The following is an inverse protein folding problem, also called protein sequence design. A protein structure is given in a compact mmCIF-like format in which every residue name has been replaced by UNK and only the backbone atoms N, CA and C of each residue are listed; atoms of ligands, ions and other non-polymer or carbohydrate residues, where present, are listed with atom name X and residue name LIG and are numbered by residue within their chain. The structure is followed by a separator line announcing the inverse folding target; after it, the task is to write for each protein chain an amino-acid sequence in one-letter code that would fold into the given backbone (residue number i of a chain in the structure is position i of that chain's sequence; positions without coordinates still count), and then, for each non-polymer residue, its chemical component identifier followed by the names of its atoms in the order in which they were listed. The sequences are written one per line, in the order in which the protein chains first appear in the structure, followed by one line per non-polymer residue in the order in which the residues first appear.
data_IF_773664671279
#
_entry.id   IF_773664671279
#
_cell.length_a   1.000
_cell.length_b   1.000
_cell.length_c   1.000
_cell.angle_alpha   90.00
_cell.angle_beta   90.00
_cell.angle_gamma   90.00
#
_symmetry.space_group_name_H-M   'P 1'
#
loop_
_entity.id
_entity.type
_entity.pdbx_description
1 polymer ?
#
# COMPACT_ATOMS: atom_id res chain seq x y z
N UNK A 1 14.56 -7.69 31.13
CA UNK A 1 13.75 -7.80 29.68
C UNK A 1 13.16 -9.17 29.78
N UNK A 2 11.99 -8.97 29.24
CA UNK A 2 11.02 -10.05 29.12
C UNK A 2 11.78 -11.03 28.17
N UNK A 3 11.73 -12.68 28.26
CA UNK A 3 12.28 -13.51 28.09
C UNK A 3 11.26 -14.42 27.61
N UNK A 4 9.47 -13.87 26.80
CA UNK A 4 8.69 -14.64 26.57
C UNK A 4 9.34 -15.24 25.20
N UNK A 5 8.62 -15.97 24.48
CA UNK A 5 8.53 -15.96 23.19
C UNK A 5 8.24 -15.13 22.31
N UNK A 6 8.48 -14.91 21.47
CA UNK A 6 8.39 -13.49 20.88
C UNK A 6 6.91 -13.42 19.81
N UNK A 7 6.04 -12.79 19.70
CA UNK A 7 5.02 -12.89 18.65
C UNK A 7 5.95 -12.87 16.97
N UNK A 8 5.45 -14.20 16.43
CA UNK A 8 5.53 -14.08 14.80
C UNK A 8 4.78 -13.16 14.26
N UNK A 9 5.53 -12.16 13.26
CA UNK A 9 4.67 -11.56 11.94
C UNK A 9 4.95 -12.05 10.86
N UNK A 10 3.49 -12.05 10.17
CA UNK A 10 3.64 -12.17 8.58
C UNK A 10 3.21 -11.06 7.77
N UNK A 11 3.70 -10.01 7.05
CA UNK A 11 3.02 -9.30 6.22
C UNK A 11 3.19 -9.14 4.92
N UNK A 12 2.10 -8.91 4.38
CA UNK A 12 1.16 -9.97 3.31
C UNK A 12 2.25 -9.01 2.22
N UNK A 13 2.09 -9.24 0.82
CA UNK A 13 2.89 -8.32 -0.35
C UNK A 13 1.91 -6.95 -0.42
N UNK A 14 0.47 -7.15 -0.34
CA UNK A 14 0.20 -5.84 -0.32
C UNK A 14 0.75 -4.81 0.63
N UNK A 15 0.95 -4.52 1.51
CA UNK A 15 0.88 -3.95 2.74
C UNK A 15 2.76 -3.54 2.57
N UNK A 16 3.36 -4.75 2.17
CA UNK A 16 4.85 -3.61 1.30
C UNK A 16 4.70 -2.90 0.30
N UNK A 17 4.04 -3.17 -0.52
CA UNK A 17 3.39 -2.06 -1.68
C UNK A 17 3.23 -1.40 -0.98
N UNK A 18 2.07 -0.62 -0.34
CA UNK A 18 1.52 0.45 0.63
C UNK A 18 2.84 1.35 1.08
N UNK A 19 3.11 0.35 1.80
CA UNK A 19 4.62 1.28 2.46
C UNK A 19 6.10 1.89 1.88
N UNK A 20 5.69 1.39 0.13
CA UNK A 20 7.18 1.87 -0.37
C UNK A 20 5.78 3.00 -1.48
N UNK A 21 4.86 2.79 -1.34
CA UNK A 21 3.61 4.39 -2.38
C UNK A 21 3.60 5.07 -1.05
N UNK A 22 3.84 5.06 0.21
CA UNK A 22 3.56 6.19 1.25
C UNK A 22 2.47 6.37 1.47
N UNK A 23 1.71 5.13 1.62
CA UNK A 23 0.22 5.18 2.54
C UNK A 23 0.56 5.43 3.73
N UNK A 24 1.56 5.04 4.30
CA UNK A 24 1.98 5.21 5.48
C UNK A 24 3.25 6.21 5.60
N UNK A 25 2.80 6.92 6.98
CA UNK A 25 4.38 7.51 6.75
C UNK A 25 6.06 7.06 6.94
N UNK A 26 6.58 7.02 6.06
CA UNK A 26 7.99 6.96 6.27
C UNK A 26 8.51 6.78 7.37
N UNK A 27 8.08 6.73 8.38
CA UNK A 27 8.49 6.09 9.93
C UNK A 27 8.46 4.88 10.24
N UNK A 28 7.11 4.49 9.62
CA UNK A 28 6.79 2.80 9.92
C UNK A 28 7.62 1.66 9.62
N UNK A 29 8.33 2.25 8.63
CA UNK A 29 9.80 1.45 7.96
C UNK A 29 10.37 1.01 9.05
N UNK A 30 10.70 2.22 9.65
CA UNK A 30 11.88 2.38 10.29
C UNK A 30 11.16 1.86 12.02
N UNK A 31 10.28 1.86 12.40
CA UNK A 31 9.14 1.25 12.98
C UNK A 31 9.75 -0.55 13.36
N UNK A 32 9.19 -0.86 12.42
CA UNK A 32 9.19 -2.17 11.33
C UNK A 32 10.72 -2.52 11.58
N UNK A 33 11.48 -2.00 11.34
CA UNK A 33 13.10 -2.28 10.68
C UNK A 33 13.47 -2.48 12.42
N UNK A 34 13.12 -1.44 13.54
CA UNK A 34 13.97 -1.93 14.82
C UNK A 34 13.28 -2.88 15.47
N UNK A 35 11.64 -3.10 15.31
CA UNK A 35 11.45 -4.46 16.23
C UNK A 35 11.94 -5.53 15.77
N UNK A 36 12.10 -5.93 14.57
CA UNK A 36 13.04 -6.53 13.98
C UNK A 36 14.33 -6.91 14.32
N UNK A 37 15.21 -6.16 14.26
CA UNK A 37 16.58 -5.36 15.03
C UNK A 37 16.55 -5.89 16.21
N UNK A 38 16.08 -5.24 16.87
CA UNK A 38 15.94 -5.06 18.11
C UNK A 38 15.40 -6.07 18.95
N UNK A 39 14.78 -7.73 17.89
CA UNK A 39 14.07 -8.81 18.65
C UNK A 39 13.00 -8.62 19.48
N UNK A 40 12.23 -7.41 19.24
CA UNK A 40 10.75 -7.61 19.37
C UNK A 40 9.96 -8.57 18.93
N UNK A 41 10.21 -8.74 17.69
CA UNK A 41 9.36 -9.23 16.74
C UNK A 41 10.00 -10.67 16.02
N UNK A 42 9.57 -11.58 15.35
CA UNK A 42 10.23 -12.60 14.50
C UNK A 42 9.38 -12.32 13.42
N UNK A 43 10.28 -11.59 12.11
CA UNK A 43 9.31 -11.44 10.79
C UNK A 43 9.65 -12.77 10.35
N UNK A 44 8.30 -13.02 9.39
CA UNK A 44 8.15 -14.45 9.20
C UNK A 44 7.64 -14.22 7.89
N UNK A 45 8.63 -15.02 6.62
CA UNK A 45 8.15 -14.31 4.95
C UNK A 45 8.06 -15.64 4.19
N UNK A 46 6.96 -15.77 4.14
CA UNK A 46 6.92 -17.44 2.96
C UNK A 46 7.86 -16.68 1.89
N UNK A 47 8.26 -17.52 1.50
CA UNK A 47 8.99 -17.82 -0.29
C UNK A 47 8.01 -17.12 -1.40
N UNK A 48 6.83 -17.61 -1.18
CA UNK A 48 5.81 -16.63 -1.72
C UNK A 48 5.71 -15.41 -2.45
N UNK A 49 5.30 -14.51 -0.91
CA UNK A 49 5.96 -13.29 -0.66
C UNK A 49 6.98 -12.36 -1.10
N UNK A 50 7.81 -12.80 -0.56
CA UNK A 50 9.48 -12.81 -1.55
C UNK A 50 9.46 -13.16 -2.77
N UNK A 51 9.28 -13.49 -3.30
CA UNK A 51 9.25 -13.80 -5.17
C UNK A 51 8.08 -12.73 -5.83
N UNK A 52 6.75 -12.90 -4.64
CA UNK A 52 5.69 -11.94 -5.34
C UNK A 52 6.38 -10.48 -4.88
N UNK A 53 7.18 -10.22 -4.25
CA UNK A 53 8.36 -8.73 -3.71
C UNK A 53 8.60 -8.07 -4.63
N UNK A 54 9.91 -9.50 -5.06
CA UNK A 54 10.94 -9.27 -5.81
C UNK A 54 10.30 -8.83 -7.29
N UNK A 55 8.96 -9.48 -7.93
CA UNK A 55 8.65 -9.02 -9.10
C UNK A 55 8.16 -7.95 -9.24
N UNK A 56 7.22 -7.46 -8.15
CA UNK A 56 6.58 -6.24 -8.30
C UNK A 56 7.04 -5.43 -8.18
N UNK A 57 8.43 -5.03 -7.20
CA UNK A 57 9.29 -4.13 -7.09
C UNK A 57 9.79 -3.41 -8.58
N UNK A 58 10.20 -4.28 -9.23
CA UNK A 58 11.04 -4.56 -10.39
C UNK A 58 10.14 -3.84 -11.92
N UNK A 59 8.87 -4.64 -11.85
CA UNK A 59 8.16 -4.65 -12.85
C UNK A 59 6.93 -3.55 -12.51
N UNK A 60 6.44 -3.04 -11.03
CA UNK A 60 5.26 -2.10 -11.23
C UNK A 60 5.50 -0.88 -10.10
N UNK A 61 6.62 -0.86 -9.04
CA UNK A 61 7.06 0.21 -8.71
C UNK A 61 7.36 0.92 -9.23
N UNK A 62 8.90 0.81 -9.60
CA UNK A 62 10.17 1.94 -10.44
C UNK A 62 9.33 2.08 -11.49
N UNK A 63 8.55 1.00 -12.31
CA UNK A 63 8.68 1.49 -13.83
C UNK A 63 7.18 1.71 -13.79
N UNK A 64 6.56 1.90 -13.27
CA UNK A 64 4.98 2.48 -13.36
C UNK A 64 4.99 3.84 -13.33
N UNK A 65 5.77 3.99 -11.75
CA UNK A 65 6.42 5.40 -11.29
C UNK A 65 6.90 6.16 -12.45
N UNK A 66 7.75 5.90 -12.84
CA UNK A 66 8.61 6.34 -13.93
C UNK A 66 7.77 6.77 -14.78
N UNK A 67 6.73 5.99 -15.59
CA UNK A 67 5.90 5.69 -16.45
C UNK A 67 4.61 6.82 -15.98
N UNK A 68 4.32 6.88 -14.73
CA UNK A 68 3.42 8.10 -14.24
C UNK A 68 3.97 9.45 -14.73
N UNK A 69 4.93 9.46 -14.10
CA UNK A 69 6.00 10.56 -14.23
C UNK A 69 5.75 11.06 -15.36
N UNK A 70 6.50 10.27 -16.49
CA UNK A 70 6.41 10.44 -18.41
C UNK A 70 4.71 10.91 -18.43
N UNK A 71 3.88 10.25 -18.24
CA UNK A 71 3.00 10.61 -18.61
C UNK A 71 2.30 12.06 -18.21
N UNK A 72 2.54 12.38 -16.92
CA UNK A 72 2.62 13.80 -16.11
C UNK A 72 3.50 15.02 -17.51
N UNK A 73 4.57 14.57 -17.17
CA UNK A 73 5.21 15.21 -18.56
C UNK A 73 4.54 15.49 -19.60
N UNK A 74 4.09 14.77 -20.37
CA UNK A 74 3.66 14.48 -21.32
C UNK A 74 2.49 15.61 -21.41
N UNK A 75 1.32 15.06 -20.48
CA UNK A 75 0.13 16.04 -20.27
C UNK A 75 0.74 17.62 -20.12
N UNK A 76 1.51 18.14 -18.93
CA UNK A 76 1.98 19.27 -18.81
C UNK A 76 2.65 19.83 -20.28
N UNK A 77 3.66 19.15 -21.12
CA UNK A 77 3.83 19.57 -22.51
C UNK A 77 2.93 19.96 -23.70
N UNK A 78 1.81 19.05 -23.77
CA UNK A 78 0.60 18.93 -24.03
C UNK A 78 -0.32 20.31 -23.56
N UNK A 79 -0.82 20.42 -22.57
CA UNK A 79 -1.19 21.66 -21.86
C UNK A 79 -0.31 22.71 -22.42
N UNK A 80 0.82 23.00 -21.92
CA UNK A 80 1.65 23.65 -22.51
C UNK A 80 1.35 24.58 -23.99
N UNK A 81 1.58 23.91 -24.67
CA UNK A 81 1.81 23.67 -26.36
C UNK A 81 -0.36 24.59 -26.32
N UNK A 82 -1.40 24.15 -25.91
CA UNK A 82 -2.43 25.19 -26.06
C UNK A 82 -2.33 26.35 -25.01
N UNK A 83 -1.59 26.13 -24.19
CA UNK A 83 -1.57 27.65 -23.77
C UNK A 83 -1.04 28.62 -24.32
N UNK A 84 0.11 27.74 -24.88
CA UNK A 84 0.76 29.13 -25.89
C UNK A 84 0.01 29.55 -27.22
N UNK A 85 -0.57 28.78 -27.56
CA UNK A 85 -1.19 28.65 -29.27
C UNK A 85 -2.25 29.46 -28.67
N UNK A 86 -2.96 29.98 -27.74
CA UNK A 86 -4.08 30.49 -27.34
C UNK A 86 -3.65 31.69 -26.57
N UNK A 87 -2.28 31.84 -26.26
CA UNK A 87 -1.67 33.48 -25.65
C UNK A 87 -2.53 33.52 -24.27
N UNK A 88 -2.30 32.22 -23.15
CA UNK A 88 -2.65 32.49 -22.19
C UNK A 88 -1.27 31.77 -20.64
N UNK A 89 -0.65 33.81 -21.32
CA UNK A 89 0.99 33.62 -20.84
C UNK A 89 1.23 33.42 -19.18
N UNK A 90 -0.13 33.59 -18.13
CA UNK A 90 0.26 33.04 -16.91
C UNK A 90 -0.15 31.59 -16.58
N UNK A 91 -1.34 30.99 -17.57
CA UNK A 91 -1.19 29.55 -17.34
C UNK A 91 0.03 28.94 -17.74
N UNK A 92 0.46 29.42 -19.21
CA UNK A 92 2.13 28.94 -19.37
C UNK A 92 2.89 29.03 -18.71
N UNK A 93 3.38 30.34 -17.69
CA UNK A 93 4.08 30.46 -16.99
C UNK A 93 4.03 29.35 -15.44
N UNK A 94 2.87 29.18 -15.42
CA UNK A 94 2.52 28.06 -14.21
C UNK A 94 3.19 26.73 -14.61
N UNK A 95 2.71 26.30 -15.71
CA UNK A 95 3.28 24.92 -16.36
C UNK A 95 4.53 24.69 -16.79
N UNK A 96 5.11 26.21 -16.91
CA UNK A 96 6.76 25.84 -17.31
C UNK A 96 7.26 25.85 -15.94
N UNK A 97 7.13 26.36 -14.84
CA UNK A 97 7.28 25.95 -13.55
C UNK A 97 7.04 24.92 -13.07
N UNK A 98 5.90 24.20 -13.03
CA UNK A 98 5.43 22.73 -13.30
C UNK A 98 7.05 21.79 -13.46
N UNK A 99 6.66 21.91 -15.00
CA UNK A 99 7.64 21.05 -15.94
C UNK A 99 8.89 21.15 -15.00
N UNK A 100 9.70 22.39 -14.65
CA UNK A 100 10.68 22.55 -13.89
C UNK A 100 10.82 21.34 -13.04
N UNK A 101 9.74 22.01 -11.74
CA UNK A 101 9.88 21.05 -10.70
C UNK A 101 9.48 19.53 -10.89
N UNK A 102 9.14 19.29 -11.93
CA UNK A 102 8.47 17.91 -12.40
C UNK A 102 9.89 17.04 -12.10
N UNK A 103 10.71 17.94 -13.34
CA UNK A 103 12.66 17.27 -13.99
C UNK A 103 12.97 17.50 -12.50
N UNK A 104 12.99 18.29 -11.86
CA UNK A 104 13.50 18.44 -9.98
C UNK A 104 13.94 17.54 -9.51
N UNK A 105 11.90 17.09 -9.04
CA UNK A 105 11.80 16.40 -8.22
C UNK A 105 11.60 14.94 -9.00
N UNK A 106 11.69 14.70 -10.22
CA UNK A 106 11.83 12.98 -10.65
C UNK A 106 12.48 12.14 -9.97
N UNK A 107 14.37 12.75 -10.49
CA UNK A 107 15.43 11.45 -9.97
C UNK A 107 14.86 11.82 -8.01
N UNK A 108 14.50 12.33 -7.49
CA UNK A 108 14.54 12.32 -5.91
C UNK A 108 13.53 11.20 -5.65
N UNK A 109 12.25 11.49 -6.19
CA UNK A 109 11.30 10.18 -6.41
C UNK A 109 11.97 9.31 -6.42
N UNK A 110 12.25 9.11 -7.48
CA UNK A 110 12.59 7.51 -7.76
C UNK A 110 13.98 7.18 -6.93
N UNK A 111 14.97 7.71 -6.50
CA UNK A 111 15.65 7.93 -5.72
C UNK A 111 15.23 6.98 -4.82
N UNK A 112 14.00 7.86 -3.77
CA UNK A 112 13.29 7.72 -2.67
C UNK A 112 12.66 6.07 -2.77
N UNK A 113 12.35 5.64 -4.08
CA UNK A 113 11.27 4.37 -4.13
C UNK A 113 12.66 3.13 -3.65
N UNK A 114 13.60 3.57 -4.83
CA UNK A 114 14.39 2.71 -4.62
C UNK A 114 15.37 2.35 -3.51
N UNK A 115 15.27 3.66 -2.74
CA UNK A 115 16.03 3.49 -1.11
C UNK A 115 14.93 2.58 -0.30
N UNK A 116 13.85 3.12 -0.22
CA UNK A 116 12.27 2.33 0.39
C UNK A 116 12.24 0.29 0.19
N UNK A 117 12.83 0.41 -1.50
CA UNK A 117 12.42 -1.04 -1.96
C UNK A 117 13.66 -1.84 -1.04
N UNK A 118 14.72 -1.22 -1.38
CA UNK A 118 16.36 -1.95 -0.75
C UNK A 118 16.31 -1.95 0.76
N UNK A 119 16.01 -0.94 1.34
CA UNK A 119 15.16 -1.03 2.98
C UNK A 119 14.73 -2.49 3.04
N UNK A 120 12.96 -2.60 2.53
CA UNK A 120 12.30 -4.05 2.47
C UNK A 120 13.84 -5.20 1.72
N UNK A 121 14.07 -5.45 1.05
CA UNK A 121 15.19 -6.26 0.38
C UNK A 121 16.23 -6.42 1.86
N UNK A 122 16.70 -5.59 2.48
CA UNK A 122 17.43 -5.73 3.81
C UNK A 122 17.29 -6.12 4.79
N UNK A 123 15.79 -6.01 5.04
CA UNK A 123 14.85 -6.67 5.93
C UNK A 123 14.69 -8.37 6.09
N UNK A 124 14.12 -8.78 4.49
CA UNK A 124 13.76 -9.95 4.15
C UNK A 124 15.09 -10.63 4.25
N UNK A 125 16.52 -10.01 3.62
CA UNK A 125 17.79 -10.91 3.73
C UNK A 125 18.39 -11.13 5.28
N UNK A 126 17.55 -10.16 6.19
CA UNK A 126 17.99 -10.72 7.97
C UNK A 126 18.62 -11.56 8.71
N UNK A 127 19.48 -11.56 8.61
CA UNK A 127 19.34 -12.90 9.70
C UNK A 127 18.61 -13.19 10.30
N UNK A 128 17.70 -12.21 11.08
CA UNK A 128 16.42 -12.66 12.10
C UNK A 128 15.62 -12.89 11.41
N UNK A 129 15.36 -12.55 10.06
CA UNK A 129 14.15 -13.18 9.24
C UNK A 129 14.05 -14.46 9.08
N UNK A 130 12.70 -14.96 9.17
CA UNK A 130 12.95 -16.66 8.89
C UNK A 130 11.91 -16.80 7.56
N UNK A 131 12.43 -17.44 6.93
CA UNK A 131 11.86 -17.76 5.51
C UNK A 131 11.08 -19.18 5.76
N UNK A 132 10.02 -19.29 5.27
CA UNK A 132 9.17 -20.48 5.48
C UNK A 132 8.94 -20.55 3.94
N UNK A 133 8.19 -21.93 3.94
CA UNK A 133 7.87 -22.47 2.32
C UNK A 133 7.03 -23.29 2.98
N UNK A 134 6.04 -23.63 2.15
CA UNK A 134 4.82 -24.85 2.03
C UNK A 134 5.79 -26.57 1.78
N UNK A 135 5.17 -26.91 2.91
CA UNK A 135 6.27 -28.33 2.09
C UNK A 135 5.35 -28.73 0.81
N UNK A 136 6.02 -29.81 0.23
CA UNK A 136 6.06 -30.68 -1.04
C UNK A 136 4.40 -31.59 -0.99
N UNK A 137 4.64 -32.17 0.24
CA UNK A 137 3.01 -32.66 1.02
C UNK A 137 2.15 -31.89 0.52
N UNK A 138 2.15 -30.67 1.57
CA UNK A 138 0.66 -29.65 1.58
C UNK A 138 0.64 -28.61 0.19
N UNK A 139 1.87 -28.45 -0.55
CA UNK A 139 1.70 -28.21 -2.03
C UNK A 139 0.74 -28.97 -2.53
N UNK A 140 1.01 -30.24 -2.79
CA UNK A 140 0.34 -31.26 -3.26
C UNK A 140 -1.24 -31.18 -3.04
N UNK A 141 -1.37 -31.46 -1.70
CA UNK A 141 -2.61 -31.55 -1.00
C UNK A 141 -3.42 -29.63 -1.87
N UNK A 142 -2.83 -28.81 -1.38
CA UNK A 142 -3.30 -27.85 -2.10
C UNK A 142 -3.86 -28.00 -3.15
N UNK A 143 -2.79 -28.40 -4.24
CA UNK A 143 -3.61 -28.21 -5.56
C UNK A 143 -4.60 -29.39 -5.84
N UNK A 144 -4.94 -30.41 -4.98
CA UNK A 144 -6.08 -31.40 -4.96
C UNK A 144 -7.05 -30.71 -4.48
N UNK A 145 -6.79 -29.53 -3.77
CA UNK A 145 -8.32 -28.82 -3.22
C UNK A 145 -8.34 -27.65 -4.37
N UNK A 146 -7.15 -26.65 -4.77
CA UNK A 146 -7.92 -26.03 -6.33
C UNK A 146 -8.72 -27.16 -7.11
N UNK A 147 -8.26 -28.44 -8.03
CA UNK A 147 -8.89 -29.14 -8.16
C UNK A 147 -10.45 -29.41 -8.14
N UNK A 148 -10.31 -29.46 -7.02
CA UNK A 148 -11.41 -29.99 -6.65
C UNK A 148 -12.60 -28.66 -6.01
N UNK A 149 -11.96 -27.53 -6.11
CA UNK A 149 -12.88 -26.28 -6.10
C UNK A 149 -13.23 -26.56 -4.43
N UNK A 150 -12.60 -26.93 -3.64
CA UNK A 150 -12.39 -27.04 -1.93
C UNK A 150 -12.12 -25.11 -1.35
N UNK A 151 -13.17 -25.17 -0.47
CA UNK A 151 -13.05 -24.35 0.49
C UNK A 151 -11.91 -24.36 1.09
N UNK A 152 -11.22 -23.27 2.00
CA UNK A 152 -11.84 -21.66 1.60
C UNK A 152 -11.63 -21.01 1.15
N UNK A 153 -10.47 -21.68 -0.30
CA UNK A 153 -9.80 -20.30 -1.27
C UNK A 153 -10.38 -20.90 -2.54
N UNK A 154 -11.20 -21.91 -3.02
CA UNK A 154 -11.18 -22.28 -4.32
C UNK A 154 -13.06 -22.51 -4.16
N UNK A 155 -13.76 -21.43 -4.56
CA UNK A 155 -15.35 -21.86 -5.11
C UNK A 155 -15.24 -20.96 -6.53
N UNK A 156 -15.86 -21.58 -7.29
CA UNK A 156 -16.61 -22.00 -8.49
C UNK A 156 -16.65 -20.07 -8.77
N UNK A 157 -17.29 -19.35 -8.52
CA UNK A 157 -17.99 -18.02 -8.33
C UNK A 157 -16.28 -17.07 -8.42
N UNK A 158 -15.26 -17.44 -7.01
CA UNK A 158 -14.15 -16.31 -6.75
C UNK A 158 -12.86 -17.00 -7.21
N UNK A 159 -12.02 -15.83 -7.99
CA UNK A 159 -11.20 -16.32 -8.61
C UNK A 159 -9.91 -15.60 -7.50
N UNK A 160 -9.98 -16.62 -6.07
CA UNK A 160 -8.92 -16.27 -5.22
C UNK A 160 -7.46 -16.60 -6.08
N UNK A 161 -6.35 -15.87 -5.32
CA UNK A 161 -5.33 -16.42 -6.39
C UNK A 161 -4.62 -17.18 -5.30
N UNK A 162 -4.30 -18.27 -6.28
CA UNK A 162 -3.43 -19.52 -5.61
C UNK A 162 -2.42 -19.26 -5.46
N UNK A 163 -1.32 -17.90 -4.96
CA UNK A 163 -0.55 -16.86 -4.34
C UNK A 163 -1.10 -17.21 -2.86
N UNK A 164 -2.57 -16.43 -2.61
CA UNK A 164 -2.69 -16.38 -1.17
C UNK A 164 -3.24 -17.34 -0.13
N UNK A 165 -3.50 -18.40 -1.20
CA UNK A 165 -3.69 -19.78 -0.46
C UNK A 165 -2.30 -20.33 0.06
N UNK A 166 -1.17 -20.44 -1.27
CA UNK A 166 -0.02 -20.31 -0.73
C UNK A 166 0.27 -19.92 0.06
N UNK A 167 0.59 -18.44 0.32
CA UNK A 167 0.89 -17.69 1.51
C UNK A 167 0.16 -18.33 3.14
N UNK A 168 -0.98 -18.70 2.77
CA UNK A 168 -1.56 -18.80 4.16
C UNK A 168 -1.37 -20.48 4.16
N UNK A 169 -1.90 -21.26 3.89
CA UNK A 169 -1.36 -22.52 4.18
C UNK A 169 0.21 -22.64 4.76
N UNK A 170 1.49 -21.69 4.33
CA UNK A 170 2.53 -21.50 4.68
C UNK A 170 2.29 -21.74 6.13
N UNK A 171 1.91 -20.04 6.22
CA UNK A 171 2.06 -19.72 7.39
C UNK A 171 0.83 -20.98 8.70
N UNK A 172 -0.41 -21.46 8.15
CA UNK A 172 -0.52 -22.72 9.06
C UNK A 172 0.50 -23.79 9.44
N UNK A 173 1.09 -24.01 8.52
CA UNK A 173 2.42 -24.94 8.63
C UNK A 173 3.13 -24.60 10.06
N UNK A 174 3.58 -23.24 9.23
CA UNK A 174 4.79 -23.03 10.72
C UNK A 174 4.06 -23.11 11.81
N UNK A 175 2.60 -22.64 12.12
CA UNK A 175 2.02 -22.58 13.66
C UNK A 175 1.81 -23.67 13.67
N UNK A 176 1.50 -24.53 13.14
CA UNK A 176 1.48 -26.19 13.69
C UNK A 176 3.07 -26.27 14.42
N UNK A 177 4.16 -26.10 14.29
CA UNK A 177 5.16 -26.11 15.01
C UNK A 177 5.75 -24.82 15.65
N UNK A 178 5.42 -23.77 15.85
CA UNK A 178 5.74 -22.94 16.96
C UNK A 178 5.27 -22.86 18.39
N UNK A 179 3.44 -23.06 18.24
CA UNK A 179 3.01 -22.86 19.29
C UNK A 179 2.75 -21.25 20.34
N UNK A 180 3.40 -20.20 19.23
CA UNK A 180 3.54 -19.30 18.85
C UNK A 180 2.83 -17.78 18.98
N UNK A 181 2.17 -17.18 19.04
CA UNK A 181 1.10 -15.98 18.70
C UNK A 181 1.76 -15.53 17.11
N UNK A 182 0.67 -15.69 16.34
CA UNK A 182 1.28 -14.93 15.00
C UNK A 182 0.14 -14.05 15.02
N UNK A 183 0.38 -13.08 14.22
CA UNK A 183 0.14 -11.70 13.63
C UNK A 183 0.23 -11.71 11.95
N UNK A 184 -0.80 -12.01 11.49
CA UNK A 184 -0.92 -12.00 9.73
C UNK A 184 -1.46 -10.79 9.47
N UNK A 185 -0.62 -9.79 8.62
CA UNK A 185 -1.15 -8.78 8.14
C UNK A 185 -1.60 -8.57 6.50
N UNK A 186 -2.73 -7.69 6.30
CA UNK A 186 -3.09 -7.64 5.16
C UNK A 186 -4.15 -6.69 4.75
N UNK A 187 -3.79 -6.27 3.93
CA UNK A 187 -5.18 -5.33 3.36
C UNK A 187 -5.84 -6.23 1.69
N UNK A 188 -6.21 -6.95 1.61
CA UNK A 188 -6.19 -8.04 0.64
C UNK A 188 -8.11 -8.35 1.39
N UNK A 189 -8.84 -7.56 1.02
CA UNK A 189 -10.15 -8.03 1.38
C UNK A 189 -11.10 -8.66 0.68
N UNK A 190 -11.02 -9.21 -0.25
CA UNK A 190 -11.55 -10.24 -1.19
C UNK A 190 -10.96 -11.44 -0.84
N UNK A 191 -9.42 -12.10 -0.47
CA UNK A 191 -8.99 -13.27 -0.14
C UNK A 191 -8.95 -13.13 1.01
N UNK A 192 -8.55 -12.82 2.09
CA UNK A 192 -8.52 -13.02 3.67
C UNK A 192 -10.07 -12.35 4.76
N UNK A 193 -10.24 -11.26 4.07
CA UNK A 193 -11.59 -10.95 4.51
C UNK A 193 -11.51 -8.93 5.23
N UNK A 194 -12.60 -8.56 4.85
CA UNK A 194 -12.45 -7.24 5.39
C UNK A 194 -12.29 -6.54 6.96
N UNK A 195 -13.10 -6.90 7.83
CA UNK A 195 -13.19 -6.67 8.76
C UNK A 195 -12.44 -7.35 9.88
N UNK A 196 -12.59 -8.82 9.74
CA UNK A 196 -12.07 -10.10 10.60
C UNK A 196 -11.76 -10.94 9.22
N UNK A 197 -11.22 -11.87 9.55
CA UNK A 197 -10.65 -13.11 8.94
C UNK A 197 -11.61 -13.77 8.23
N UNK A 198 -12.07 -14.15 6.97
CA UNK A 198 -13.22 -14.65 5.95
C UNK A 198 -13.29 -15.88 7.29
N UNK A 199 -15.00 -15.83 7.74
CA UNK A 199 -15.53 -16.96 8.46
C UNK A 199 -14.72 -18.77 7.95
N UNK A 200 -14.65 -19.04 6.39
CA UNK A 200 -13.87 -20.39 6.18
C UNK A 200 -12.78 -20.00 6.53
N UNK A 201 -11.65 -19.31 6.41
CA UNK A 201 -10.47 -19.54 7.20
C UNK A 201 -10.06 -19.25 8.92
N UNK A 202 -11.26 -18.50 9.21
CA UNK A 202 -11.19 -18.37 11.19
C UNK A 202 -11.61 -20.19 11.45
N UNK A 203 -12.46 -21.06 10.59
CA UNK A 203 -12.10 -21.92 11.28
C UNK A 203 -11.09 -23.19 10.88
N UNK A 204 -10.26 -22.89 10.88
CA UNK A 204 -9.10 -23.66 10.15
C UNK A 204 -7.65 -22.79 11.18
N UNK A 205 -7.86 -22.17 11.63
CA UNK A 205 -7.02 -21.34 12.77
C UNK A 205 -7.23 -21.49 13.98
N UNK A 206 -6.34 -21.27 14.65
CA UNK A 206 -6.09 -21.12 16.46
C UNK A 206 -6.44 -20.13 17.32
N UNK A 207 -6.51 -19.85 18.27
CA UNK A 207 -6.70 -18.59 18.68
C UNK A 207 -5.32 -17.62 19.08
N UNK A 208 -4.05 -18.41 18.41
CA UNK A 208 -2.92 -17.59 18.12
C UNK A 208 -3.08 -16.92 17.05
N UNK A 209 -3.78 -17.27 15.99
CA UNK A 209 -3.26 -16.26 15.00
C UNK A 209 -4.42 -15.48 14.96
N UNK A 210 -3.62 -14.05 14.68
CA UNK A 210 -3.94 -12.95 15.18
C UNK A 210 -4.17 -11.90 13.63
N UNK A 211 -5.16 -11.46 13.04
CA UNK A 211 -5.08 -11.28 11.76
C UNK A 211 -5.53 -9.49 11.87
N UNK A 212 -4.74 -8.96 10.77
CA UNK A 212 -4.82 -7.22 10.92
C UNK A 212 -5.10 -6.65 9.39
N UNK A 213 -5.66 -5.91 9.29
CA UNK A 213 -5.69 -5.27 7.97
C UNK A 213 -4.63 -4.05 7.63
N UNK A 214 -4.06 -3.44 8.80
CA UNK A 214 -2.83 -2.45 8.52
C UNK A 214 -1.72 -2.85 9.49
N UNK A 215 -0.96 -2.10 9.29
CA UNK A 215 0.06 -2.29 10.06
C UNK A 215 0.60 -1.79 11.15
N UNK A 216 -0.51 -0.26 11.41
CA UNK A 216 -0.63 0.70 12.81
C UNK A 216 -1.23 -0.61 13.46
N UNK A 217 -2.22 -0.96 12.97
CA UNK A 217 -3.02 -1.99 14.14
C UNK A 217 -3.04 -2.66 14.55
N UNK A 218 -2.03 -3.49 13.89
CA UNK A 218 -1.03 -4.72 14.21
C UNK A 218 0.11 -4.74 15.42
N UNK A 219 0.74 -3.14 14.89
CA UNK A 219 2.03 -2.90 15.97
C UNK A 219 1.09 -1.99 16.94
N UNK A 220 0.27 -1.54 17.10
CA UNK A 220 -0.33 -1.36 18.44
C UNK A 220 -0.76 -2.14 19.44
N UNK A 221 -1.16 -3.54 18.97
CA UNK A 221 -1.61 -4.06 19.80
C UNK A 221 -0.53 -5.37 20.14
N UNK A 222 0.46 -5.07 19.98
CA UNK A 222 1.73 -5.88 20.43
C UNK A 222 2.19 -4.86 21.83
N UNK A 223 1.39 -5.44 22.74
CA UNK A 223 1.69 -4.49 24.03
C UNK A 223 2.92 -3.78 24.82
N UNK A 224 4.01 -4.35 24.02
CA UNK A 224 5.30 -3.78 24.20
C UNK A 224 6.03 -2.97 23.63
N UNK A 225 5.41 -1.33 23.25
CA UNK A 225 6.69 -0.66 22.53
C UNK A 225 6.90 0.56 23.83
N UNK A 226 8.25 0.90 22.71
CA UNK A 226 8.71 2.32 23.37
C UNK A 226 7.29 3.44 23.11
N UNK A 227 7.95 4.81 24.35
CA UNK A 227 7.00 5.61 23.94
C UNK A 227 7.02 6.63 22.85
N UNK A 228 7.81 6.28 21.69
CA UNK A 228 8.08 6.52 20.82
C UNK A 228 7.25 5.76 19.43
N UNK A 229 6.93 5.01 19.62
CA UNK A 229 6.04 4.07 19.06
C UNK A 229 4.29 4.27 19.09
N UNK A 230 3.95 4.21 20.20
CA UNK A 230 2.68 5.19 20.62
C UNK A 230 2.67 6.08 20.27
N UNK A 231 3.45 7.54 20.55
CA UNK A 231 4.04 8.96 20.00
C UNK A 231 3.39 8.70 18.14
N UNK A 232 3.80 7.64 17.18
CA UNK A 232 3.78 7.49 16.09
C UNK A 232 2.08 7.35 16.07
N UNK A 233 1.69 6.30 16.48
CA UNK A 233 0.33 5.72 16.65
C UNK A 233 -0.73 6.42 16.24
N UNK A 234 -0.64 7.47 17.79
CA UNK A 234 -1.28 8.48 17.92
C UNK A 234 -1.03 9.49 16.60
N UNK A 235 -0.47 9.57 16.20
CA UNK A 235 -0.05 10.56 14.82
C UNK A 235 -1.03 10.05 13.95
N UNK A 236 -0.55 8.91 12.94
CA UNK A 236 -1.29 8.39 12.09
C UNK A 236 -2.69 8.43 12.40
N UNK A 237 -3.44 8.12 13.78
CA UNK A 237 -4.62 7.81 13.95
C UNK A 237 -5.40 9.35 13.44
N UNK A 238 -4.66 10.38 14.13
CA UNK A 238 -5.09 11.41 13.78
C UNK A 238 -5.05 12.32 12.58
N UNK A 239 -3.81 11.38 11.36
CA UNK A 239 -3.61 11.78 10.70
C UNK A 239 -5.04 10.53 9.66
N UNK A 240 -5.49 9.70 10.07
CA UNK A 240 -5.91 8.79 9.30
C UNK A 240 -7.67 9.40 9.65
N UNK A 241 -7.73 9.88 10.85
CA UNK A 241 -9.03 10.81 10.89
C UNK A 241 -9.11 12.51 10.33
N UNK A 242 -8.30 13.07 10.24
CA UNK A 242 -7.87 13.80 9.39
C UNK A 242 -8.12 13.46 7.74
N UNK A 243 -7.66 12.27 7.12
CA UNK A 243 -7.99 11.54 5.48
C UNK A 243 -9.40 11.02 5.53
N UNK A 244 -9.99 10.54 6.59
CA UNK A 244 -11.68 10.66 6.81
C UNK A 244 -12.45 11.67 6.61
N UNK A 245 -12.39 12.35 7.28
CA UNK A 245 -12.54 13.80 7.54
C UNK A 245 -12.34 14.74 5.76
N UNK A 246 -11.18 14.78 5.69
CA UNK A 246 -10.94 15.43 4.07
C UNK A 246 -11.19 14.49 2.74
N UNK A 247 -12.23 13.25 3.29
CA UNK A 247 -12.77 12.02 2.03
C UNK A 247 -14.31 13.08 2.32
N UNK A 248 -14.99 13.84 3.23
CA UNK A 248 -16.01 14.98 2.89
C UNK A 248 -15.71 15.81 1.95
N UNK A 249 -14.84 16.20 2.05
CA UNK A 249 -14.15 16.92 0.80
C UNK A 249 -14.24 16.45 -0.78
N UNK A 250 -14.13 14.99 -1.05
CA UNK A 250 -14.28 14.33 -2.02
C UNK A 250 -15.66 13.88 -2.32
N UNK A 251 -16.53 14.37 -1.09
CA UNK A 251 -18.41 14.31 -1.39
C UNK A 251 -18.21 15.64 -2.01
N UNK A 252 -17.78 16.54 -2.15
CA UNK A 252 -17.81 18.09 -2.77
C UNK A 252 -17.37 17.76 -4.07
N UNK A 253 -18.55 17.55 -4.47
CA UNK A 253 -18.37 17.36 -6.63
C UNK A 253 -18.77 18.91 -7.03
N UNK A 254 -18.47 19.53 -5.98
CA UNK A 254 -19.09 20.84 -6.20
C UNK A 254 -17.99 22.05 -6.29
N UNK A 255 -17.68 22.62 -7.21
CA UNK A 255 -17.20 24.09 -7.20
C UNK A 255 -18.43 24.90 -7.14
N UNK A 256 -18.45 25.57 -6.05
CA UNK A 256 -19.16 26.77 -6.53
C UNK A 256 -19.54 27.50 -7.78
N UNK A 257 -19.23 28.88 -7.51
CA UNK A 257 -19.99 29.28 -9.17
C UNK A 257 -18.72 29.26 -9.81
N UNK A 258 -18.18 29.09 -11.11
CA UNK A 258 -17.77 29.24 -11.98
C UNK A 258 -17.56 31.16 -11.87
N UNK A 259 -16.11 31.68 -11.77
CA UNK A 259 -16.10 33.56 -11.76
C UNK A 259 -15.99 33.52 -13.61
N UNK A 260 -15.39 32.37 -14.45
CA UNK A 260 -15.49 32.68 -16.13
C UNK A 260 -16.89 32.66 -16.54
N UNK A 261 -17.61 31.60 -16.57
CA UNK A 261 -19.17 31.47 -17.15
C UNK A 261 -19.96 31.68 -15.96
N UNK A 262 -20.08 31.83 -14.67
CA UNK A 262 -21.29 32.43 -13.66
C UNK A 262 -21.94 31.02 -13.68
N UNK A 263 -21.04 29.81 -14.17
CA UNK A 263 -22.36 28.38 -13.79
C UNK A 263 -22.39 27.84 -12.67
N UNK A 264 -23.72 27.99 -11.47
CA UNK A 264 -23.32 27.28 -10.42
C UNK A 264 -23.07 25.80 -10.42
N UNK A 265 -22.64 25.41 -9.39
CA UNK A 265 -22.42 23.62 -9.03
C UNK A 265 -21.29 23.17 -10.04
N UNK A 266 -20.53 23.77 -10.27
CA UNK A 266 -19.35 22.90 -11.51
C UNK A 266 -18.71 21.62 -11.18
N UNK A 267 -18.51 21.01 -11.26
CA UNK A 267 -17.73 19.38 -11.42
C UNK A 267 -16.37 19.63 -11.99
N UNK A 268 -15.37 19.86 -10.55
CA UNK A 268 -14.18 20.08 -11.22
C UNK A 268 -13.34 18.11 -11.20
N UNK A 269 -12.64 18.05 -11.82
CA UNK A 269 -11.14 17.15 -11.94
C UNK A 269 -9.71 17.83 -11.08
N UNK A 270 -9.39 16.64 -10.14
CA UNK A 270 -8.25 17.14 -9.88
C UNK A 270 -7.37 16.25 -9.65
N UNK A 271 -6.10 16.90 -9.43
CA UNK A 271 -4.65 15.57 -9.66
C UNK A 271 -3.97 15.58 -8.88
N UNK A 272 -3.70 15.27 -7.97
CA UNK A 272 -2.57 14.95 -6.76
C UNK A 272 -1.11 15.04 -7.62
N UNK A 273 -0.87 16.11 -6.47
CA UNK A 273 0.62 15.91 -6.84
C UNK A 273 1.05 16.08 -5.50
N UNK A 274 1.88 15.08 -5.00
CA UNK A 274 2.85 14.51 -4.04
C UNK A 274 2.65 16.05 -2.58
N UNK A 275 2.27 15.20 -1.79
CA UNK A 275 2.69 15.95 -0.34
C UNK A 275 2.10 17.02 0.11
N UNK A 276 1.77 18.41 -0.82
CA UNK A 276 1.61 19.96 -0.93
C UNK A 276 0.41 19.89 -1.64
N UNK A 277 -0.61 20.60 -1.30
CA UNK A 277 -2.12 20.44 -1.67
C UNK A 277 -1.85 21.60 -3.05
N UNK A 278 -1.65 21.50 -4.19
CA UNK A 278 -1.75 22.10 -5.53
C UNK A 278 -2.93 21.28 -6.62
N UNK A 279 -4.51 22.42 -5.68
CA UNK A 279 -5.60 21.65 -6.42
C UNK A 279 -5.58 22.55 -7.52
N UNK A 280 -5.33 21.94 -8.79
CA UNK A 280 -5.44 22.34 -10.18
C UNK A 280 -7.32 21.98 -10.45
N UNK A 281 -8.66 23.08 -10.32
CA UNK A 281 -9.64 22.67 -10.50
C UNK A 281 -9.92 23.35 -11.80
N UNK A 282 -10.72 22.56 -12.91
CA UNK A 282 -10.84 23.10 -13.66
C UNK A 282 -12.58 22.94 -13.97
N UNK A 283 -13.19 24.38 -14.10
CA UNK A 283 -14.80 24.37 -14.85
C UNK A 283 -15.07 23.24 -15.87
N UNK A 284 -16.02 22.32 -15.97
CA UNK A 284 -16.44 21.28 -17.23
C UNK A 284 -17.11 22.42 -18.13
N UNK A 285 -17.12 23.76 -18.15
CA UNK A 285 -17.91 24.24 -19.11
C UNK A 285 -16.64 25.35 -19.90
N UNK A 286 -15.33 25.58 -19.16
CA UNK A 286 -14.94 27.00 -19.01
C UNK A 286 -13.30 25.88 -19.43
N UNK A 287 -13.41 24.25 -19.62
CA UNK A 287 -12.74 23.69 -19.52
C UNK A 287 -12.22 23.74 -21.16
N UNK A 288 -10.50 24.30 -21.26
CA UNK A 288 -10.20 24.34 -22.16
C UNK A 288 -9.82 22.94 -23.36
N UNK A 289 -10.10 22.18 -22.79
CA UNK A 289 -9.93 20.96 -22.83
C UNK A 289 -10.98 20.27 -23.14
N UNK A 290 -11.97 20.45 -24.01
CA UNK A 290 -13.46 19.57 -24.74
C UNK A 290 -12.95 18.38 -24.61
N UNK A 291 -13.18 17.22 -23.73
CA UNK A 291 -13.27 15.29 -24.54
C UNK A 291 -14.49 15.15 -25.45
N UNK A 292 -14.05 14.70 -26.27
CA UNK A 292 -14.85 13.73 -27.42
C UNK A 292 -14.28 12.68 -26.57
#
# INVERSE_FOLDING_TARGET
MYRGPKPSVVIDTCIWIDLVKGKYEKRMLTILENLVMDYHIKLVVPTQIAHEWNRIKNERILVATDHYLNAAKNTINEALKIAKSSKHTEISAQLELSMTLLKELKPAILQEYTDLSQRIDNLFNSKKTVHINLSEAKKSSLIDDVLMNKEPFFKKDKKKSMGDAVIFFSILEYMDDSNQELYFISSNTEDFGKDQLDINLQEIVDDNFKYYRSLPAAIESLEEWSEEVKAYLQSEEEAEQMRQESDWRNAILTIGNCDDCGAENVPGRYAYISGDLAVLAFCLNCNPFPLN
#
